data_IF_012767718251
#
_entry.id   IF_012767718251
#
_cell.length_a   1.000
_cell.length_b   1.000
_cell.length_c   1.000
_cell.angle_alpha   90.00
_cell.angle_beta   90.00
_cell.angle_gamma   90.00
#
_symmetry.space_group_name_H-M   'P 1'
#
loop_
_entity.id
_entity.type
_entity.pdbx_description
1 polymer ?
#
# COMPACT_ATOMS: atom_id res chain seq x y z
N UNK A 1 -23.68 -3.10 -2.36
CA UNK A 1 -23.00 -1.94 -1.49
C UNK A 1 -21.64 -1.03 -2.12
N UNK A 2 -21.82 0.13 -2.38
CA UNK A 2 -20.38 0.29 -2.83
C UNK A 2 -19.22 -0.48 -2.16
N UNK A 3 -18.16 -0.35 -2.95
CA UNK A 3 -17.24 -1.62 -2.31
C UNK A 3 -16.00 -0.61 -2.01
N UNK A 4 -15.79 -1.09 -0.48
CA UNK A 4 -14.62 -0.12 -0.06
C UNK A 4 -13.13 0.18 -0.39
N UNK A 5 -12.82 1.27 -0.68
CA UNK A 5 -11.30 1.25 -1.67
C UNK A 5 -10.71 1.17 -0.78
N UNK A 6 -9.65 0.66 -1.27
CA UNK A 6 -8.46 0.39 -0.25
C UNK A 6 -7.64 1.44 0.71
N UNK A 7 -7.85 2.59 -0.17
CA UNK A 7 -8.22 4.08 0.66
C UNK A 7 -9.01 4.30 1.77
N UNK A 8 -9.99 4.10 0.91
CA UNK A 8 -11.25 4.10 2.49
C UNK A 8 -11.14 2.97 3.54
N UNK A 9 -10.39 1.61 3.02
CA UNK A 9 -10.36 0.64 4.35
C UNK A 9 -9.48 1.53 5.37
N UNK A 10 -7.68 1.98 4.77
CA UNK A 10 -6.90 2.52 5.67
C UNK A 10 -7.49 3.78 6.27
N UNK A 11 -8.29 4.81 6.24
CA UNK A 11 -9.21 5.93 6.95
C UNK A 11 -9.60 4.89 7.83
N UNK A 12 -10.87 3.86 7.95
CA UNK A 12 -11.47 3.76 8.81
C UNK A 12 -10.61 3.03 9.90
N UNK A 13 -9.03 2.06 9.45
CA UNK A 13 -8.70 1.63 10.23
C UNK A 13 -8.02 2.55 11.24
N UNK A 14 -7.09 4.04 10.46
CA UNK A 14 -6.53 4.87 11.40
C UNK A 14 -7.81 5.39 12.11
N UNK A 15 -9.49 5.20 11.87
CA UNK A 15 -10.48 6.20 12.52
C UNK A 15 -10.54 5.28 14.05
N UNK A 16 -10.07 3.67 13.77
CA UNK A 16 -10.48 2.92 14.94
C UNK A 16 -9.48 3.25 15.80
N UNK A 17 -8.17 3.91 15.77
CA UNK A 17 -7.29 4.66 17.32
C UNK A 17 -7.91 5.36 17.90
N UNK A 18 -9.17 6.41 17.10
CA UNK A 18 -9.45 7.57 18.02
C UNK A 18 -9.64 8.90 16.88
N UNK A 19 -10.68 9.56 16.68
CA UNK A 19 -11.00 10.75 15.55
C UNK A 19 -9.90 11.51 15.37
N UNK A 20 -10.03 12.03 14.00
CA UNK A 20 -8.92 12.38 13.21
C UNK A 20 -9.27 13.48 12.48
N UNK A 21 -8.86 14.92 12.05
CA UNK A 21 -8.73 15.34 10.81
C UNK A 21 -8.73 14.89 9.26
N UNK A 22 -8.70 14.74 8.31
CA UNK A 22 -8.16 14.33 7.09
C UNK A 22 -6.51 14.79 7.11
N UNK A 23 -6.27 15.57 7.43
CA UNK A 23 -4.61 16.33 7.41
C UNK A 23 -4.08 15.47 8.10
N UNK A 24 -4.64 15.46 9.57
CA UNK A 24 -3.80 14.34 10.26
C UNK A 24 -3.54 12.91 9.89
N UNK A 25 -4.93 12.30 9.73
CA UNK A 25 -4.63 10.98 8.35
C UNK A 25 -3.37 11.02 7.66
N UNK A 26 -3.28 12.21 6.86
CA UNK A 26 -2.19 12.03 5.60
C UNK A 26 -0.95 12.20 6.31
N UNK A 27 -0.54 12.91 7.42
CA UNK A 27 0.34 12.79 8.18
C UNK A 27 0.90 11.02 8.97
N UNK A 28 0.14 10.80 9.29
CA UNK A 28 -0.26 9.88 9.81
C UNK A 28 0.86 8.46 8.73
N UNK A 29 0.25 8.19 7.66
CA UNK A 29 -0.05 7.81 7.00
C UNK A 29 1.35 7.50 6.37
N UNK A 30 1.97 9.10 5.93
CA UNK A 30 3.34 9.19 5.34
C UNK A 30 4.71 8.66 6.24
N UNK A 31 4.11 9.31 7.91
CA UNK A 31 4.95 8.66 9.19
C UNK A 31 5.07 7.60 9.40
N UNK A 32 4.17 6.51 8.54
CA UNK A 32 4.06 5.34 9.19
C UNK A 32 4.36 4.45 7.53
N UNK A 33 4.87 4.92 6.70
CA UNK A 33 5.35 4.51 4.97
C UNK A 33 3.88 3.55 5.08
N UNK A 34 3.16 3.95 5.21
CA UNK A 34 1.88 2.81 4.69
C UNK A 34 1.49 3.25 3.32
N UNK A 35 1.77 4.59 2.19
CA UNK A 35 1.88 5.22 1.52
C UNK A 35 2.78 3.41 1.10
N UNK A 36 2.65 2.36 0.98
CA UNK A 36 3.62 1.44 0.09
C UNK A 36 2.27 -0.04 0.04
N UNK A 37 1.89 0.70 0.99
CA UNK A 37 0.02 -0.68 0.72
C UNK A 37 -0.52 0.26 0.00
N UNK A 38 -0.91 1.49 0.31
CA UNK A 38 -2.27 2.37 0.36
C UNK A 38 -1.58 3.59 -0.43
N UNK A 39 -2.06 3.89 -1.68
CA UNK A 39 -1.87 4.95 -2.68
C UNK A 39 -2.60 5.86 -2.09
N UNK A 40 -1.83 6.91 -0.97
CA UNK A 40 -2.18 8.09 -0.38
C UNK A 40 -1.76 9.32 -1.23
N UNK A 41 -3.10 10.28 -1.59
CA UNK A 41 -2.72 11.50 -1.73
C UNK A 41 -3.25 12.55 -0.97
N UNK A 42 -3.37 13.67 -0.76
CA UNK A 42 -3.98 14.58 0.02
C UNK A 42 -5.62 14.63 -0.67
N UNK A 43 -5.49 15.36 -1.75
CA UNK A 43 -6.85 15.44 -2.61
C UNK A 43 -8.00 14.09 -2.50
N UNK A 44 -7.23 12.73 -2.68
CA UNK A 44 -7.81 11.77 -2.90
C UNK A 44 -8.17 11.09 -1.22
N UNK A 45 -7.73 11.75 -0.58
CA UNK A 45 -8.33 11.16 1.12
C UNK A 45 -9.56 12.00 1.46
N UNK A 46 -8.99 13.60 1.36
CA UNK A 46 -10.28 14.42 1.30
C UNK A 46 -11.83 13.72 0.95
N UNK A 47 -11.66 13.31 -0.52
CA UNK A 47 -12.70 13.26 -1.37
C UNK A 47 -13.25 11.57 -0.65
N UNK A 48 -12.57 10.98 0.16
CA UNK A 48 -12.68 9.60 0.70
C UNK A 48 -13.21 9.58 1.78
N UNK A 49 -12.78 10.58 2.58
CA UNK A 49 -13.35 10.90 4.08
C UNK A 49 -14.96 11.43 3.65
N UNK A 50 -15.20 12.56 2.88
CA UNK A 50 -15.83 12.97 2.03
C UNK A 50 -17.12 12.02 1.76
N UNK A 51 -16.69 10.73 1.07
CA UNK A 51 -17.58 9.34 0.67
C UNK A 51 -18.23 8.85 1.79
N UNK A 52 -17.12 8.30 2.54
CA UNK A 52 -17.18 7.63 4.10
C UNK A 52 -18.09 8.52 4.88
N UNK A 53 -18.01 9.43 4.75
CA UNK A 53 -19.19 9.78 5.40
C UNK A 53 -20.56 10.19 4.90
N UNK A 54 -20.99 10.46 3.43
CA UNK A 54 -22.02 10.48 2.75
C UNK A 54 -22.77 9.07 3.16
N UNK A 55 -21.80 7.63 3.06
CA UNK A 55 -21.72 6.67 2.86
C UNK A 55 -22.69 6.00 4.46
N UNK A 56 -22.18 6.81 5.50
CA UNK A 56 -23.02 6.75 7.43
C UNK A 56 -21.69 6.23 7.62
N UNK A 57 -20.39 5.81 6.76
CA UNK A 57 -19.28 5.10 7.76
C UNK A 57 -18.42 5.91 8.88
N UNK A 58 -18.77 7.22 8.88
CA UNK A 58 -18.15 8.56 9.84
C UNK A 58 -19.03 9.11 9.80
N UNK A 59 -18.68 10.13 10.59
CA UNK A 59 -19.63 11.02 11.27
C UNK A 59 -18.39 12.14 11.86
N UNK A 60 -18.74 13.53 11.36
CA UNK A 60 -17.94 14.68 12.02
C UNK A 60 -18.62 14.90 13.26
N UNK A 61 -17.41 14.88 14.20
CA UNK A 61 -17.28 15.10 15.75
C UNK A 61 -17.60 16.32 16.13
N UNK A 62 -17.18 17.60 15.15
CA UNK A 62 -16.85 18.85 15.34
C UNK A 62 -15.73 19.75 14.51
N UNK A 63 -16.18 20.97 14.86
CA UNK A 63 -15.35 21.84 14.14
C UNK A 63 -14.42 22.47 15.10
N UNK A 64 -13.60 22.30 15.11
CA UNK A 64 -12.46 23.21 16.15
C UNK A 64 -11.55 24.45 14.59
N UNK A 65 -12.32 25.59 15.46
CA UNK A 65 -11.55 26.93 14.70
C UNK A 65 -10.63 27.46 15.91
N UNK A 66 -9.83 27.24 15.43
CA UNK A 66 -8.17 27.75 15.83
C UNK A 66 -7.76 29.43 15.72
N UNK A 67 -8.45 30.17 15.98
CA UNK A 67 -8.45 31.55 15.51
C UNK A 67 -8.76 32.04 14.33
N UNK A 68 -8.14 31.98 13.44
CA UNK A 68 -8.37 32.49 12.14
C UNK A 68 -8.39 31.30 10.96
N UNK A 69 -7.88 30.79 11.08
CA UNK A 69 -7.70 29.40 10.21
C UNK A 69 -8.90 28.67 9.73
N UNK A 70 -8.68 27.86 8.52
CA UNK A 70 -10.10 27.33 8.25
C UNK A 70 -10.68 26.36 9.28
N UNK A 71 -12.20 25.90 9.50
CA UNK A 71 -12.76 24.80 10.10
C UNK A 71 -11.90 23.78 10.17
N UNK A 72 -11.40 23.10 10.87
CA UNK A 72 -11.06 21.46 11.19
C UNK A 72 -11.96 20.66 11.33
N UNK A 73 -12.64 20.23 10.42
CA UNK A 73 -13.61 19.15 10.85
C UNK A 73 -12.94 17.56 10.76
N UNK A 74 -12.85 16.85 12.10
CA UNK A 74 -12.68 15.94 13.13
C UNK A 74 -13.56 14.96 12.69
N UNK A 75 -12.87 13.52 12.25
CA UNK A 75 -14.26 12.71 11.63
C UNK A 75 -13.98 11.43 12.80
N UNK A 76 -14.64 10.56 13.32
CA UNK A 76 -15.06 9.69 13.77
C UNK A 76 -15.32 8.30 13.05
N UNK A 77 -15.03 6.98 13.17
CA UNK A 77 -15.77 6.00 12.77
C UNK A 77 -17.50 5.54 13.38
N UNK A 78 -18.07 5.06 12.51
CA UNK A 78 -19.45 4.87 13.19
C UNK A 78 -19.52 3.04 13.40
N UNK A 79 -20.53 2.45 14.35
CA UNK A 79 -20.53 0.91 14.14
C UNK A 79 -20.92 0.61 13.03
N UNK A 80 -21.69 0.47 12.01
CA UNK A 80 -21.49 0.73 10.14
C UNK A 80 -20.57 0.54 9.33
N UNK A 81 -19.85 1.61 9.66
CA UNK A 81 -18.24 2.04 9.29
C UNK A 81 -17.57 0.83 10.26
N UNK A 82 -17.24 0.66 11.37
CA UNK A 82 -16.60 -0.90 11.48
C UNK A 82 -16.91 -2.10 11.19
N UNK A 83 -17.90 -2.14 11.12
CA UNK A 83 -18.53 -3.78 10.10
C UNK A 83 -18.25 -4.03 9.30
N UNK A 84 -18.63 -2.26 8.08
CA UNK A 84 -18.34 -2.57 6.74
C UNK A 84 -16.84 -2.84 6.55
N UNK A 85 -15.96 -2.35 7.12
CA UNK A 85 -13.97 -2.64 7.78
C UNK A 85 -14.26 -3.90 7.60
N UNK A 86 -14.51 -4.57 8.53
CA UNK A 86 -14.37 -6.39 8.76
C UNK A 86 -14.89 -6.78 7.74
N UNK A 87 -15.89 -6.60 7.05
CA UNK A 87 -16.30 -7.37 6.08
C UNK A 87 -15.64 -7.24 5.17
N UNK A 88 -14.97 -6.16 4.48
CA UNK A 88 -14.15 -6.34 3.74
C UNK A 88 -13.10 -6.51 4.06
N UNK A 89 -12.23 -6.56 5.04
CA UNK A 89 -10.97 -6.92 5.31
C UNK A 89 -10.98 -8.75 5.36
N UNK A 90 -12.24 -9.26 5.95
CA UNK A 90 -12.48 -10.41 5.70
C UNK A 90 -12.97 -11.19 4.11
N UNK A 91 -13.28 -10.41 3.04
CA UNK A 91 -13.46 -10.39 1.51
C UNK A 91 -11.84 -10.34 1.18
N UNK A 92 -11.17 -9.32 1.56
CA UNK A 92 -10.08 -9.67 1.03
C UNK A 92 -8.54 -11.09 1.49
N UNK A 93 -9.47 -11.05 2.70
CA UNK A 93 -8.63 -12.51 3.23
C UNK A 93 -8.74 -13.29 2.36
N UNK A 94 -10.47 -13.77 2.24
CA UNK A 94 -10.54 -15.14 1.70
C UNK A 94 -11.05 -15.74 0.22
N UNK A 95 -11.26 -14.08 -0.47
CA UNK A 95 -11.25 -14.71 -1.82
C UNK A 95 -10.28 -13.76 -2.79
N UNK A 96 -9.23 -15.04 -3.20
CA UNK A 96 -8.33 -14.66 -4.27
C UNK A 96 -9.18 -13.79 -5.29
N UNK A 97 -8.01 -12.88 -6.00
CA UNK A 97 -8.46 -12.00 -7.23
C UNK A 97 -7.41 -11.95 -7.87
N UNK A 98 -7.67 -11.93 -9.00
CA UNK A 98 -6.82 -11.10 -10.33
C UNK A 98 -6.25 -10.14 -9.85
N UNK A 99 -4.81 -9.56 -9.55
CA UNK A 99 -4.14 -8.40 -9.29
C UNK A 99 -3.71 -7.93 -10.92
N UNK A 100 -3.90 -7.07 -11.18
CA UNK A 100 -3.42 -6.88 -12.78
C UNK A 100 -2.06 -5.75 -12.75
N UNK A 101 -0.90 -6.26 -12.19
CA UNK A 101 0.51 -5.72 -12.04
C UNK A 101 1.03 -5.31 -13.16
N UNK A 102 1.81 -4.60 -13.42
CA UNK A 102 2.02 -3.82 -14.80
C UNK A 102 3.53 -5.05 -15.20
N UNK A 103 4.11 -5.09 -14.09
CA UNK A 103 5.42 -5.78 -14.49
C UNK A 103 4.92 -7.59 -14.99
N UNK A 104 4.10 -8.17 -15.15
CA UNK A 104 4.28 -9.41 -15.54
C UNK A 104 3.77 -9.03 -16.83
N UNK A 105 3.05 -8.19 -17.08
CA UNK A 105 2.44 -7.81 -18.65
C UNK A 105 3.96 -7.42 -19.92
N UNK A 106 4.63 -6.28 -18.98
CA UNK A 106 6.02 -5.98 -19.25
C UNK A 106 6.74 -7.37 -19.54
N UNK A 107 7.02 -8.30 -18.69
CA UNK A 107 7.58 -9.66 -18.88
C UNK A 107 6.73 -10.37 -20.23
N UNK A 108 6.01 -10.80 -20.19
CA UNK A 108 4.99 -10.85 -21.42
C UNK A 108 5.07 -10.47 -22.85
N UNK A 109 5.18 -9.26 -22.64
CA UNK A 109 6.08 -8.03 -23.90
C UNK A 109 7.07 -8.13 -24.16
N UNK A 110 8.14 -8.02 -23.39
CA UNK A 110 9.73 -7.88 -23.72
C UNK A 110 10.16 -8.17 -24.37
N UNK A 111 9.84 -9.25 -25.14
CA UNK A 111 10.32 -10.27 -26.79
C UNK A 111 10.10 -8.96 -27.71
N UNK A 112 9.11 -7.92 -27.27
CA UNK A 112 9.78 -6.98 -28.45
C UNK A 112 10.60 -6.23 -29.13
N UNK A 113 11.32 -6.28 -27.77
CA UNK A 113 12.94 -5.56 -27.30
C UNK A 113 13.79 -6.26 -27.77
N UNK A 114 15.17 -5.54 -28.61
CA UNK A 114 16.43 -6.21 -28.12
C UNK A 114 16.63 -6.81 -26.81
N UNK A 115 17.42 -7.84 -27.26
CA UNK A 115 17.82 -8.93 -25.96
C UNK A 115 19.08 -7.99 -25.09
N UNK A 116 19.63 -7.29 -25.64
CA UNK A 116 20.70 -5.92 -24.99
C UNK A 116 19.70 -5.48 -24.16
N UNK A 117 18.96 -4.84 -24.47
CA UNK A 117 18.25 -3.48 -24.13
C UNK A 117 17.06 -4.05 -23.24
N UNK A 118 16.39 -5.42 -22.97
CA UNK A 118 15.88 -6.16 -21.76
C UNK A 118 16.42 -6.24 -21.14
N UNK A 119 17.86 -7.04 -20.95
CA UNK A 119 18.98 -7.08 -19.74
C UNK A 119 19.00 -6.44 -19.04
N UNK A 120 19.54 -4.68 -19.69
CA UNK A 120 20.08 -3.51 -19.14
C UNK A 120 18.59 -2.95 -18.03
N UNK A 121 17.74 -3.13 -18.91
CA UNK A 121 16.34 -3.00 -18.13
C UNK A 121 15.93 -3.41 -16.74
N UNK A 122 16.12 -4.98 -17.00
CA UNK A 122 15.98 -5.55 -15.85
C UNK A 122 17.36 -5.22 -14.63
N UNK A 123 18.36 -5.37 -15.12
CA UNK A 123 19.50 -5.27 -14.43
C UNK A 123 18.80 -3.85 -13.29
N UNK A 124 18.22 -2.71 -14.45
CA UNK A 124 18.22 -1.30 -13.51
C UNK A 124 16.78 -1.47 -12.57
N UNK A 125 16.20 -2.25 -12.51
CA UNK A 125 15.36 -2.97 -12.31
C UNK A 125 15.58 -4.07 -10.55
N UNK A 126 16.72 -4.68 -10.77
CA UNK A 126 16.97 -5.62 -9.88
C UNK A 126 17.43 -4.05 -8.86
N UNK A 127 18.51 -2.97 -9.25
CA UNK A 127 18.83 -1.90 -8.53
C UNK A 127 17.75 -1.58 -7.54
N UNK A 128 16.96 -0.92 -8.42
CA UNK A 128 15.58 -0.91 -7.53
C UNK A 128 14.63 -1.72 -6.35
N UNK A 129 14.62 -3.13 -6.80
CA UNK A 129 14.04 -4.22 -5.66
C UNK A 129 14.86 -4.06 -4.68
N UNK A 130 16.52 -4.41 -4.97
CA UNK A 130 17.27 -4.57 -3.93
C UNK A 130 17.39 -3.59 -2.50
N UNK A 131 16.86 -2.21 -3.33
CA UNK A 131 16.64 -0.88 -2.62
C UNK A 131 15.44 -1.27 -1.74
N UNK A 132 14.33 -1.49 -2.11
CA UNK A 132 13.15 -1.28 -1.80
C UNK A 132 13.00 -2.83 -0.60
N UNK A 133 14.06 -3.75 -0.93
CA UNK A 133 14.41 -4.80 0.31
C UNK A 133 15.21 -4.18 1.18
N UNK A 134 16.11 -3.14 1.06
CA UNK A 134 16.90 -2.34 2.17
C UNK A 134 15.65 -1.59 3.10
N UNK A 135 14.64 -1.02 2.47
CA UNK A 135 13.72 -0.35 3.02
C UNK A 135 12.64 -1.02 3.90
N UNK A 136 12.46 -2.03 3.39
CA UNK A 136 11.40 -3.27 4.09
C UNK A 136 12.13 -3.84 5.26
N UNK A 137 13.68 -4.05 5.12
CA UNK A 137 14.57 -4.68 6.01
C UNK A 137 14.16 -3.76 7.19
N UNK A 138 14.75 -2.30 7.16
CA UNK A 138 14.90 -1.51 7.98
C UNK A 138 13.58 -1.32 9.04
N UNK A 139 12.54 -1.01 8.20
CA UNK A 139 11.21 -1.37 8.60
C UNK A 139 10.85 -2.61 9.94
N UNK A 140 11.16 -3.68 9.47
CA UNK A 140 11.01 -4.79 10.25
C UNK A 140 11.81 -4.70 11.33
N UNK A 141 13.21 -4.48 11.07
CA UNK A 141 14.15 -4.40 12.10
C UNK A 141 13.84 -3.24 13.38
N UNK A 142 13.34 -2.05 12.94
CA UNK A 142 12.47 -0.73 13.49
C UNK A 142 11.45 -1.53 14.73
N UNK A 143 10.27 -2.20 14.11
CA UNK A 143 9.28 -2.95 14.99
C UNK A 143 9.71 -3.42 15.74
N UNK A 144 10.67 -4.41 15.15
CA UNK A 144 11.06 -5.61 16.17
C UNK A 144 11.99 -4.93 17.45
N UNK A 145 12.79 -3.79 16.87
CA UNK A 145 13.71 -3.16 18.15
C UNK A 145 12.89 -2.88 19.21
N UNK A 146 11.32 -2.55 18.84
CA UNK A 146 10.19 -1.70 19.73
C UNK A 146 8.89 -2.92 20.52
N UNK A 147 9.88 -4.32 20.38
CA UNK A 147 8.80 -4.94 20.90
C UNK A 147 7.53 -5.13 20.67
N UNK A 148 7.48 -4.87 19.51
CA UNK A 148 5.64 -5.37 18.55
C UNK A 148 5.67 -6.38 18.31
N UNK A 149 4.40 -7.08 18.64
CA UNK A 149 3.94 -8.36 18.20
C UNK A 149 3.86 -8.52 16.56
N UNK A 150 4.26 -9.12 16.24
CA UNK A 150 4.27 -9.29 14.77
C UNK A 150 3.43 -10.05 14.16
N UNK A 151 1.89 -9.57 14.88
CA UNK A 151 0.58 -9.37 14.12
C UNK A 151 0.88 -7.46 13.53
N UNK A 152 1.54 -6.82 14.13
CA UNK A 152 1.18 -5.47 13.71
C UNK A 152 1.81 -5.01 12.12
N UNK A 153 2.95 -6.35 11.83
CA UNK A 153 3.52 -5.99 10.62
C UNK A 153 3.95 -7.13 9.91
N UNK A 154 2.57 -8.09 9.87
CA UNK A 154 2.40 -9.04 8.77
C UNK A 154 2.63 -8.74 7.44
N UNK A 155 2.20 -7.73 7.45
CA UNK A 155 2.37 -6.87 5.58
C UNK A 155 3.91 -6.46 5.50
N UNK A 156 4.51 -5.97 6.38
CA UNK A 156 6.09 -5.69 5.90
C UNK A 156 6.56 -7.09 6.01
N UNK A 157 6.61 -8.13 6.95
CA UNK A 157 7.08 -9.44 6.80
C UNK A 157 7.07 -9.99 5.25
N UNK A 158 5.86 -9.92 4.33
CA UNK A 158 4.79 -10.80 3.41
C UNK A 158 5.43 -9.73 2.13
N UNK A 159 5.67 -8.27 2.35
CA UNK A 159 6.48 -7.57 1.10
C UNK A 159 7.69 -8.31 0.59
N UNK A 160 8.54 -8.47 2.18
CA UNK A 160 9.68 -8.74 2.11
C UNK A 160 9.88 -10.16 0.83
N UNK A 161 9.13 -11.24 1.57
CA UNK A 161 9.21 -11.91 0.55
C UNK A 161 9.06 -11.72 -1.06
N UNK A 162 7.69 -11.18 -1.22
CA UNK A 162 7.54 -11.13 -2.63
C UNK A 162 8.95 -10.64 -2.84
N UNK A 163 9.41 -9.38 -2.31
CA UNK A 163 10.61 -8.47 -3.44
C UNK A 163 11.70 -9.65 -3.20
N UNK A 164 11.91 -10.49 -2.42
CA UNK A 164 13.38 -11.22 -2.27
C UNK A 164 12.84 -12.15 -3.59
N UNK A 165 11.75 -13.01 -3.81
CA UNK A 165 11.55 -13.55 -4.50
C UNK A 165 11.32 -13.18 -5.91
N UNK A 166 10.84 -11.70 -6.61
CA UNK A 166 10.80 -11.22 -7.60
C UNK A 166 12.36 -10.57 -8.18
N UNK A 167 13.07 -10.18 -6.95
CA UNK A 167 14.96 -10.18 -7.19
C UNK A 167 15.65 -11.05 -7.76
N UNK A 168 15.20 -12.49 -7.10
CA UNK A 168 15.91 -13.44 -7.58
C UNK A 168 15.07 -14.01 -8.78
N UNK A 169 14.04 -14.16 -8.98
CA UNK A 169 13.80 -13.76 -10.69
C UNK A 169 14.38 -13.63 -11.66
N UNK A 170 14.01 -12.16 -11.52
CA UNK A 170 14.71 -11.22 -12.38
C UNK A 170 16.13 -11.52 -12.68
N UNK A 171 16.92 -11.76 -11.28
CA UNK A 171 17.88 -11.99 -11.55
C UNK A 171 18.62 -13.03 -12.41
N UNK A 172 18.44 -14.47 -11.87
CA UNK A 172 17.96 -15.58 -13.05
C UNK A 172 17.81 -15.36 -14.17
N UNK A 173 16.61 -14.46 -14.65
CA UNK A 173 16.11 -14.28 -16.36
C UNK A 173 17.40 -13.57 -17.07
N UNK A 174 17.98 -12.81 -16.44
CA UNK A 174 19.13 -11.75 -16.78
C UNK A 174 20.09 -13.07 -17.06
N UNK A 175 20.57 -14.20 -16.20
CA UNK A 175 21.16 -15.13 -16.41
C UNK A 175 21.09 -15.64 -17.73
N UNK A 176 19.91 -16.14 -17.63
CA UNK A 176 19.25 -16.92 -18.76
C UNK A 176 19.47 -15.97 -19.94
N UNK A 177 18.87 -14.62 -20.45
CA UNK A 177 19.56 -13.89 -21.68
C UNK A 177 20.71 -13.88 -22.17
N UNK A 178 21.84 -13.48 -20.76
CA UNK A 178 23.26 -13.41 -20.88
C UNK A 178 23.71 -14.76 -21.36
N UNK A 179 23.34 -15.54 -21.60
CA UNK A 179 24.24 -17.28 -21.73
C UNK A 179 23.40 -17.60 -22.79
N UNK A 180 22.45 -17.49 -23.28
CA UNK A 180 21.52 -17.86 -24.18
C UNK A 180 20.47 -18.94 -23.98
N UNK A 181 20.76 -19.07 -22.70
CA UNK A 181 19.66 -20.12 -22.59
C UNK A 181 18.12 -20.40 -23.15
N UNK A 182 17.79 -18.81 -23.15
CA UNK A 182 16.64 -18.31 -24.33
C UNK A 182 16.74 -17.49 -25.65
N UNK A 183 16.36 -18.27 -26.42
CA UNK A 183 16.41 -17.77 -27.85
C UNK A 183 15.25 -16.20 -27.77
N UNK A 184 15.86 -15.12 -28.10
CA UNK A 184 15.39 -13.92 -28.42
C UNK A 184 15.48 -12.92 -29.37
#
# INVERSE_FOLDING_TARGET
MATLTPLGLAVLGLLIEGPKHPYEMFQTFIARSEDRIVKVRPGSLYHTVERLEKDGFVRATGTEREGNRPERTTYEITDAGQDRMLERITEMLSEWKYEYPEFPLAIAEAHNLPRETVIKLLQKRVLELRAQLELVGRSVDHVEGKNLERKYWLEASYLRVIVEAETAWVENLIGELENGTIDW
#
